data_IF_605934488457
#
_entry.id   IF_605934488457
#
_cell.length_a   1.000
_cell.length_b   1.000
_cell.length_c   1.000
_cell.angle_alpha   90.00
_cell.angle_beta   90.00
_cell.angle_gamma   90.00
#
_symmetry.space_group_name_H-M   'P 1'
#
loop_
_entity.id
_entity.type
_entity.pdbx_description
1 polymer ?
#
# COMPACT_ATOMS: atom_id res chain seq x y z
N UNK A 1 -10.82 11.42 -6.42
CA UNK A 1 -11.78 11.08 -8.31
C UNK A 1 -13.02 10.78 -7.69
N UNK A 2 -14.09 10.90 -8.89
CA UNK A 2 -15.52 10.28 -8.38
C UNK A 2 -15.20 8.83 -7.94
N UNK A 3 -15.99 7.85 -7.62
CA UNK A 3 -16.59 6.86 -7.40
C UNK A 3 -17.01 5.82 -8.38
N UNK A 4 -17.92 7.03 -9.62
CA UNK A 4 -18.12 6.11 -10.67
C UNK A 4 -16.97 5.56 -11.82
N UNK A 5 -15.79 6.76 -11.68
CA UNK A 5 -14.72 6.62 -12.43
C UNK A 5 -13.61 4.96 -11.99
N UNK A 6 -14.05 3.96 -10.78
CA UNK A 6 -14.06 3.22 -10.78
C UNK A 6 -14.77 1.87 -10.30
N UNK A 7 -15.81 1.91 -11.01
CA UNK A 7 -16.83 0.85 -11.34
C UNK A 7 -16.10 -0.50 -11.85
N UNK A 8 -15.17 0.03 -12.99
CA UNK A 8 -14.41 -1.23 -13.69
C UNK A 8 -13.03 -1.28 -12.40
N UNK A 9 -13.58 -2.13 -11.60
CA UNK A 9 -12.17 -2.31 -10.57
C UNK A 9 -10.62 -2.97 -11.26
N UNK A 10 -11.34 -3.70 -12.31
CA UNK A 10 -9.84 -4.26 -13.00
C UNK A 10 -9.17 -3.33 -14.03
N UNK A 11 -9.82 -2.24 -14.17
CA UNK A 11 -9.13 -1.45 -15.00
C UNK A 11 -8.62 -0.44 -13.79
N UNK A 12 -8.78 -0.14 -12.84
CA UNK A 12 -8.39 0.37 -11.59
C UNK A 12 -6.98 -0.04 -11.11
N UNK A 13 -7.40 -1.36 -10.99
CA UNK A 13 -5.97 -2.15 -10.78
C UNK A 13 -5.08 -2.43 -11.76
N UNK A 14 -5.12 -2.31 -12.80
CA UNK A 14 -4.41 -2.58 -14.05
C UNK A 14 -3.55 -1.22 -14.23
N UNK A 15 -4.15 0.14 -14.15
CA UNK A 15 -3.86 1.45 -13.66
C UNK A 15 -3.21 1.79 -12.55
N UNK A 16 -3.40 1.04 -11.75
CA UNK A 16 -2.07 1.09 -10.42
C UNK A 16 -1.01 0.45 -10.81
N UNK A 17 -0.80 -0.57 -11.24
CA UNK A 17 -0.19 -1.62 -11.63
C UNK A 17 0.96 -0.63 -12.80
N UNK A 18 0.52 -0.03 -13.69
CA UNK A 18 1.03 0.73 -14.20
C UNK A 18 1.65 2.08 -13.62
N UNK A 19 0.93 2.77 -12.63
CA UNK A 19 1.25 3.45 -11.84
C UNK A 19 2.90 3.56 -10.77
N UNK A 20 2.83 1.78 -10.72
CA UNK A 20 3.19 1.84 -9.69
C UNK A 20 4.18 0.53 -10.06
N UNK A 21 4.53 0.80 -11.28
CA UNK A 21 5.16 -0.71 -11.96
C UNK A 21 6.83 -0.64 -11.31
N UNK A 22 7.52 -1.83 -11.17
CA UNK A 22 8.59 -1.44 -10.35
C UNK A 22 9.51 -0.52 -10.94
N UNK A 23 9.69 -0.89 -12.90
CA UNK A 23 11.03 0.38 -12.66
C UNK A 23 10.08 1.49 -12.84
N UNK A 24 9.60 2.01 -12.12
CA UNK A 24 9.00 3.00 -12.17
C UNK A 24 9.10 3.54 -10.25
N UNK A 25 9.07 2.96 -9.57
CA UNK A 25 8.84 2.57 -8.03
C UNK A 25 10.00 4.12 -7.47
N UNK A 26 10.83 4.38 -7.61
CA UNK A 26 11.41 6.07 -7.06
C UNK A 26 10.60 6.90 -7.51
N UNK A 27 10.54 7.21 -8.94
CA UNK A 27 9.59 8.18 -9.21
C UNK A 27 7.92 8.16 -8.67
N UNK A 28 7.53 7.35 -8.35
CA UNK A 28 5.97 6.86 -8.03
C UNK A 28 5.59 6.60 -6.60
N UNK A 29 6.78 6.35 -5.81
CA UNK A 29 6.91 6.45 -4.40
C UNK A 29 5.83 7.42 -3.60
N UNK A 30 6.18 8.60 -4.29
CA UNK A 30 5.55 9.74 -4.07
C UNK A 30 4.05 9.92 -3.89
N UNK A 31 3.16 8.73 -4.65
CA UNK A 31 2.27 8.59 -4.79
C UNK A 31 1.56 7.79 -3.85
N UNK A 32 2.23 6.35 -2.60
CA UNK A 32 1.71 5.59 -1.98
C UNK A 32 0.64 6.62 -0.90
N UNK A 33 1.70 7.57 -0.30
CA UNK A 33 0.45 7.98 0.74
C UNK A 33 -0.87 8.29 0.73
N UNK A 34 -1.25 8.97 -0.92
CA UNK A 34 -2.43 9.47 -1.89
C UNK A 34 -3.14 7.94 -1.80
N UNK A 35 -2.45 7.02 -2.35
CA UNK A 35 -3.18 5.66 -2.45
C UNK A 35 -3.53 4.86 -1.08
N UNK A 36 -2.87 4.94 -0.21
CA UNK A 36 -3.12 4.27 1.41
C UNK A 36 -4.18 5.52 1.72
N UNK A 37 -4.07 6.79 1.50
CA UNK A 37 -5.84 7.56 2.30
C UNK A 37 -6.93 7.06 1.55
N UNK A 38 -7.02 6.55 0.38
CA UNK A 38 -8.12 6.25 -0.54
C UNK A 38 -8.50 4.68 -0.21
N UNK A 39 -7.73 3.94 0.99
CA UNK A 39 -8.46 2.61 1.23
C UNK A 39 -9.72 2.76 1.97
N UNK A 40 -10.18 3.67 2.74
CA UNK A 40 -11.93 3.18 3.05
C UNK A 40 -12.85 3.55 2.36
N UNK A 41 -12.58 4.74 1.10
CA UNK A 41 -13.41 4.99 -0.02
C UNK A 41 -13.19 3.47 -1.21
N UNK A 42 -12.04 3.07 -1.02
CA UNK A 42 -12.18 1.94 -1.72
C UNK A 42 -12.94 0.55 -1.09
N UNK A 43 -12.96 1.14 -0.39
CA UNK A 43 -13.58 -0.97 1.07
C UNK A 43 -15.35 -0.33 0.37
N UNK A 44 -15.82 0.76 0.47
CA UNK A 44 -17.08 1.57 0.78
C UNK A 44 -17.69 1.09 -0.80
N UNK A 45 -16.73 1.13 -1.75
CA UNK A 45 -17.41 1.35 -3.44
C UNK A 45 -16.62 0.00 -3.73
N UNK A 46 -16.60 -0.72 -3.53
CA UNK A 46 -15.74 -1.75 -4.07
C UNK A 46 -16.32 -3.32 -3.30
N UNK A 47 -16.19 -3.90 -4.24
CA UNK A 47 -15.91 -5.31 -4.05
C UNK A 47 -15.44 -5.85 -2.54
N UNK A 48 -15.32 -7.10 -2.01
CA UNK A 48 -14.92 -7.67 -0.62
C UNK A 48 -13.04 -7.68 -0.84
N UNK A 49 -12.94 -8.12 -2.16
CA UNK A 49 -11.73 -8.06 -2.38
C UNK A 49 -10.92 -6.92 -3.31
N UNK A 50 -11.82 -5.82 -3.54
CA UNK A 50 -11.18 -4.70 -4.32
C UNK A 50 -9.99 -3.94 -3.69
N UNK A 51 -10.27 -4.17 -1.72
CA UNK A 51 -9.01 -3.13 -1.05
C UNK A 51 -8.10 -4.01 -0.75
N UNK A 52 -7.71 -5.57 -1.13
CA UNK A 52 -6.71 -6.44 -0.88
C UNK A 52 -6.27 -5.84 -2.70
N UNK A 53 -6.79 -5.85 -3.77
CA UNK A 53 -6.47 -5.91 -5.04
C UNK A 53 -5.61 -4.56 -4.83
N UNK A 54 -6.45 -3.49 -4.49
CA UNK A 54 -5.79 -2.41 -4.25
C UNK A 54 -4.25 -2.03 -3.89
N UNK A 55 -4.12 -2.56 -2.84
CA UNK A 55 -2.95 -2.51 -1.91
C UNK A 55 -2.16 -3.30 -2.69
N UNK A 56 -2.22 -4.89 -2.77
CA UNK A 56 -1.41 -5.72 -3.94
C UNK A 56 -0.76 -4.66 -5.09
N UNK A 57 -1.03 -4.61 -5.94
CA UNK A 57 -0.85 -3.53 -6.83
C UNK A 57 0.22 -2.08 -6.69
N UNK A 58 -0.19 -1.51 -5.57
CA UNK A 58 -0.06 -0.19 -4.63
C UNK A 58 1.42 -0.57 -3.94
N UNK A 59 1.82 -1.77 -3.38
CA UNK A 59 2.63 -2.07 -2.14
C UNK A 59 3.68 -2.75 -2.67
N UNK A 60 3.43 -4.21 -3.67
CA UNK A 60 3.96 -5.15 -4.38
C UNK A 60 5.35 -4.94 -4.86
N UNK A 61 5.58 -4.02 -5.30
CA UNK A 61 6.75 -3.44 -6.06
C UNK A 61 8.07 -2.93 -5.29
N UNK A 62 8.03 -2.12 -3.65
CA UNK A 62 8.52 -1.38 -3.17
C UNK A 62 8.77 -2.21 -1.65
N UNK A 63 9.84 -2.55 -1.70
CA UNK A 63 11.01 -3.46 -1.12
C UNK A 63 11.86 -2.37 -0.35
N UNK A 64 11.11 -0.99 0.19
CA UNK A 64 11.98 -0.02 1.48
C UNK A 64 11.76 0.29 2.21
N UNK A 65 12.80 0.04 3.18
CA UNK A 65 12.77 0.66 4.75
C UNK A 65 11.53 2.01 4.62
N UNK A 66 11.69 3.41 3.79
CA UNK A 66 10.63 3.88 3.64
C UNK A 66 9.61 3.39 3.18
N UNK A 67 9.17 2.35 2.71
CA UNK A 67 7.76 2.08 2.47
C UNK A 67 7.03 1.18 4.18
N UNK A 68 8.07 1.00 4.45
CA UNK A 68 7.68 0.42 5.91
C UNK A 68 7.59 1.39 6.72
N UNK A 69 8.05 2.26 6.91
CA UNK A 69 8.22 3.43 7.68
C UNK A 69 6.74 4.13 7.39
N UNK A 70 5.99 4.36 6.08
CA UNK A 70 5.00 5.12 5.87
C UNK A 70 4.00 4.54 6.47
N UNK A 71 3.85 2.90 6.41
CA UNK A 71 2.78 2.04 6.32
C UNK A 71 2.17 1.89 7.81
N UNK A 72 3.49 2.24 8.57
CA UNK A 72 3.40 2.00 10.25
C UNK A 72 2.71 3.11 10.84
N UNK A 73 3.37 4.80 9.87
CA UNK A 73 3.56 5.52 10.54
C UNK A 73 1.61 5.66 9.88
N UNK A 74 1.22 5.50 8.71
CA UNK A 74 -0.50 5.29 8.28
C UNK A 74 -0.91 4.97 9.55
N UNK A 75 -0.77 3.67 10.55
CA UNK A 75 -1.75 3.25 10.98
C UNK A 75 -1.52 3.68 12.17
N UNK A 76 -0.12 4.71 12.95
CA UNK A 76 0.07 4.99 13.97
C UNK A 76 -0.73 6.21 13.96
N UNK A 77 -1.15 7.53 13.00
CA UNK A 77 -1.83 8.22 12.83
C UNK A 77 -3.56 8.02 12.85
N UNK A 78 -3.83 6.50 12.97
CA UNK A 78 -4.94 6.16 12.60
C UNK A 78 -5.75 5.06 13.78
N UNK A 79 -5.38 5.20 14.97
CA UNK A 79 -5.75 4.43 16.21
C UNK A 79 -6.71 4.07 16.17
N UNK A 80 -8.04 4.47 15.61
CA UNK A 80 -9.07 3.91 15.37
C UNK A 80 -9.66 3.30 13.84
N UNK A 81 -8.51 2.91 13.73
CA UNK A 81 -8.70 2.28 11.87
C UNK A 81 -9.39 0.96 11.81
N UNK A 82 -10.04 0.54 10.52
CA UNK A 82 -10.91 -0.88 10.80
C UNK A 82 -10.36 -1.61 10.85
N UNK A 83 -10.44 -2.46 11.36
CA UNK A 83 -9.93 -3.74 11.86
C UNK A 83 -9.15 -4.70 10.54
N UNK A 84 -10.08 -4.75 9.67
CA UNK A 84 -10.27 -5.57 8.87
C UNK A 84 -9.60 -5.07 7.77
N UNK A 85 -9.80 -3.66 7.19
CA UNK A 85 -8.43 -2.84 6.33
C UNK A 85 -7.36 -2.94 6.94
N UNK A 86 -7.44 -2.75 8.37
CA UNK A 86 -5.68 -2.87 9.13
C UNK A 86 -4.73 -4.01 8.60
N UNK A 87 -5.91 -5.40 8.68
CA UNK A 87 -5.54 -6.60 8.47
C UNK A 87 -5.47 -6.74 7.08
N UNK A 88 -6.03 -6.36 5.75
CA UNK A 88 -5.15 -6.07 4.38
C UNK A 88 -4.23 -5.64 4.39
N UNK A 89 -4.21 -4.57 5.24
CA UNK A 89 -2.96 -4.02 4.82
C UNK A 89 -1.35 -4.27 5.05
N UNK A 90 -1.70 -4.80 6.54
CA UNK A 90 -0.04 -5.67 7.00
C UNK A 90 -0.46 -6.64 6.09
N UNK A 91 -1.30 -7.83 5.56
CA UNK A 91 -1.22 -8.56 4.55
C UNK A 91 -0.35 -8.32 3.01
N UNK A 92 -1.00 -7.39 2.74
CA UNK A 92 -0.38 -6.87 1.51
C UNK A 92 1.07 -6.27 1.90
N UNK A 93 1.60 -5.71 3.04
CA UNK A 93 2.59 -5.15 2.89
C UNK A 93 3.45 -6.14 3.47
N UNK A 94 3.72 -7.55 4.26
CA UNK A 94 4.24 -8.13 4.91
C UNK A 94 5.36 -8.77 3.88
N UNK A 95 4.96 -9.51 2.82
CA UNK A 95 6.51 -9.55 1.79
C UNK A 95 7.18 -7.96 1.09
N UNK A 96 6.64 -7.39 1.03
CA UNK A 96 7.48 -5.49 0.93
C UNK A 96 8.36 -5.79 2.13
N UNK A 97 8.04 -6.07 3.18
CA UNK A 97 8.49 -5.78 4.73
C UNK A 97 9.43 -6.29 5.10
N UNK A 98 9.50 -8.06 4.60
CA UNK A 98 10.37 -8.77 5.22
C UNK A 98 11.62 -8.71 3.72
N UNK A 99 10.98 -8.24 2.58
CA UNK A 99 12.16 -8.02 1.13
C UNK A 99 13.20 -6.67 1.72
N UNK A 100 12.47 -5.61 2.03
CA UNK A 100 12.87 -4.42 2.85
C UNK A 100 14.31 -5.03 3.59
N UNK A 101 13.91 -6.26 4.80
CA UNK A 101 14.57 -6.51 5.75
C UNK A 101 16.12 -7.17 5.57
N UNK A 102 15.93 -8.11 4.08
CA UNK A 102 16.72 -8.74 3.49
C UNK A 102 17.77 -7.82 2.47
N UNK A 103 17.28 -6.90 1.83
CA UNK A 103 17.68 -5.96 1.09
C UNK A 103 18.54 -4.83 1.80
N UNK A 104 18.17 -4.05 3.04
CA UNK A 104 18.33 -3.02 3.76
C UNK A 104 18.58 -3.56 5.29
N UNK A 105 19.78 -4.41 5.66
CA UNK A 105 19.72 -4.75 6.88
C UNK A 105 20.30 -4.11 7.88
N UNK A 106 21.30 -3.02 7.46
CA UNK A 106 21.97 -1.35 7.94
C UNK A 106 20.27 -0.73 8.58
N UNK A 107 19.92 -0.42 7.69
CA UNK A 107 19.38 0.96 8.32
C UNK A 107 17.64 0.11 9.15
N UNK A 108 17.74 -1.18 8.50
CA UNK A 108 16.42 -2.02 9.73
C UNK A 108 17.12 -1.78 11.56
N UNK A 109 18.40 -2.10 11.36
CA UNK A 109 18.32 -2.14 13.15
C UNK A 109 18.81 -0.85 13.40
N UNK A 110 18.74 -0.05 12.60
CA UNK A 110 18.39 2.12 13.31
C UNK A 110 17.21 1.66 13.67
N UNK A 111 16.11 1.37 12.70
CA UNK A 111 14.60 1.87 12.80
C UNK A 111 14.02 0.99 14.06
N UNK A 112 15.09 -0.16 14.46
CA UNK A 112 14.13 -0.68 15.65
C UNK A 112 14.55 -0.49 17.01
N UNK A 113 15.38 0.65 17.01
CA UNK A 113 15.21 1.24 18.79
C UNK A 113 14.52 2.44 18.70
#
# INVERSE_FOLDING_TARGET
>A
ASPANREHEAWVTAALGYLHHPLRTETSAKYLPQSLGLLEEIQRTGDIFFPESWLRSTLGSYQTPATTQLVRQFLAERPVYNPRLKAKLLQAADGPFRAAKLLYPADNALMSK
#
